data_IF_514403654019
#
_entry.id   IF_514403654019
#
_cell.length_a   1.000
_cell.length_b   1.000
_cell.length_c   1.000
_cell.angle_alpha   90.00
_cell.angle_beta   90.00
_cell.angle_gamma   90.00
#
_symmetry.space_group_name_H-M   'P 1'
#
loop_
_entity.id
_entity.type
_entity.pdbx_description
1 polymer ?
#
# COMPACT_ATOMS: atom_id res chain seq x y z
N UNK A 1 -1.64 -20.29 -20.54
CA UNK A 1 -1.22 -18.73 -20.64
C UNK A 1 0.02 -18.82 -20.02
N UNK A 2 1.45 -18.77 -20.95
CA UNK A 2 3.10 -18.32 -20.34
C UNK A 2 2.99 -17.34 -19.77
N UNK A 3 4.16 -17.42 -18.75
CA UNK A 3 4.37 -16.77 -17.46
C UNK A 3 4.75 -15.54 -18.14
N UNK A 4 5.36 -15.27 -19.25
CA UNK A 4 5.71 -14.40 -19.65
C UNK A 4 4.43 -13.42 -20.32
N UNK A 5 3.68 -13.46 -20.71
CA UNK A 5 2.41 -13.16 -21.09
C UNK A 5 1.75 -12.37 -19.82
N UNK A 6 1.44 -13.26 -18.79
CA UNK A 6 0.94 -13.27 -17.89
C UNK A 6 1.25 -11.64 -16.52
N UNK A 7 2.72 -11.57 -17.02
CA UNK A 7 3.17 -10.18 -16.47
C UNK A 7 3.40 -9.36 -17.52
N UNK A 8 3.08 -9.56 -18.47
CA UNK A 8 2.57 -8.33 -19.70
C UNK A 8 1.52 -7.96 -19.85
N UNK A 9 0.89 -8.47 -19.61
CA UNK A 9 -0.71 -8.25 -19.29
C UNK A 9 -1.18 -7.44 -17.94
N UNK A 10 -0.67 -7.96 -16.96
CA UNK A 10 -0.49 -7.17 -15.40
C UNK A 10 0.17 -6.76 -15.53
N UNK A 11 0.89 -5.80 -16.34
CA UNK A 11 1.80 -4.91 -16.53
C UNK A 11 1.13 -3.79 -17.09
N UNK A 12 0.03 -4.38 -18.11
CA UNK A 12 -1.07 -3.82 -18.98
C UNK A 12 -1.78 -3.21 -17.96
N UNK A 13 -2.39 -3.77 -16.90
CA UNK A 13 -3.54 -3.66 -16.31
C UNK A 13 -2.67 -2.61 -15.33
N UNK A 14 -1.75 -2.79 -15.09
CA UNK A 14 -0.96 -1.92 -14.07
C UNK A 14 -1.15 0.04 -14.41
N UNK A 15 -0.76 -0.35 -15.92
CA UNK A 15 -0.62 0.85 -16.78
C UNK A 15 -1.92 1.40 -16.64
N UNK A 16 -3.24 0.62 -16.71
CA UNK A 16 -4.47 1.11 -16.81
C UNK A 16 -4.85 1.87 -15.57
N UNK A 17 -4.81 0.99 -14.47
CA UNK A 17 -4.72 1.35 -12.76
C UNK A 17 -4.04 3.08 -12.84
N UNK A 18 -2.73 2.90 -13.47
CA UNK A 18 -1.91 4.76 -12.94
C UNK A 18 -2.64 5.47 -14.26
N UNK A 19 -3.62 5.51 -15.34
CA UNK A 19 -3.91 6.57 -15.98
C UNK A 19 -5.61 6.43 -15.54
N UNK A 20 -5.82 6.15 -14.38
CA UNK A 20 -6.96 6.21 -13.84
C UNK A 20 -8.74 5.27 -14.72
N UNK A 21 -7.91 4.24 -15.24
CA UNK A 21 -9.33 3.47 -15.87
C UNK A 21 -9.21 2.28 -15.06
N UNK A 22 -9.14 2.16 -14.05
CA UNK A 22 -9.96 0.96 -12.71
C UNK A 22 -10.29 -0.52 -13.33
N UNK A 23 -11.82 0.08 -13.97
CA UNK A 23 -12.74 -0.73 -14.67
C UNK A 23 -11.78 -1.48 -15.94
N UNK A 24 -11.51 -0.97 -16.44
CA UNK A 24 -10.45 -1.43 -17.84
C UNK A 24 -9.58 -2.25 -17.21
N UNK A 25 -8.84 -2.08 -16.12
CA UNK A 25 -7.81 -2.93 -15.86
C UNK A 25 -8.62 -4.07 -15.10
N UNK A 26 -9.64 -4.59 -14.27
CA UNK A 26 -10.46 -5.12 -13.84
C UNK A 26 -10.57 -5.51 -15.03
N UNK A 27 -11.47 -5.69 -15.77
CA UNK A 27 -12.00 -6.33 -17.06
C UNK A 27 -10.91 -7.56 -17.72
N UNK A 28 -9.84 -6.59 -17.87
CA UNK A 28 -8.28 -6.97 -18.64
C UNK A 28 -7.57 -8.54 -17.93
N UNK A 29 -7.96 -8.38 -16.42
CA UNK A 29 -7.42 -9.34 -15.55
C UNK A 29 -8.28 -10.72 -15.42
N UNK A 30 -9.78 -10.15 -15.61
CA UNK A 30 -10.86 -10.70 -15.14
C UNK A 30 -11.11 -12.42 -15.51
N UNK A 31 -10.85 -12.70 -16.62
CA UNK A 31 -10.63 -13.75 -17.43
C UNK A 31 -9.40 -15.03 -16.76
N UNK A 32 -8.46 -14.69 -16.60
CA UNK A 32 -7.58 -15.41 -16.25
C UNK A 32 -7.15 -15.31 -14.68
N UNK A 33 -7.25 -14.49 -13.66
CA UNK A 33 -7.82 -14.53 -12.42
C UNK A 33 -7.63 -15.84 -11.70
N UNK A 34 -7.73 -16.82 -11.61
CA UNK A 34 -8.26 -17.79 -11.24
C UNK A 34 -7.13 -19.03 -11.68
N UNK A 35 -6.62 -18.65 -12.61
CA UNK A 35 -5.62 -19.77 -14.01
C UNK A 35 -4.36 -19.31 -13.93
N UNK A 36 -3.63 -17.77 -13.51
CA UNK A 36 -2.82 -17.31 -13.94
C UNK A 36 -2.34 -16.77 -12.24
N UNK A 37 -1.33 -16.74 -12.02
CA UNK A 37 -0.44 -16.62 -10.33
C UNK A 37 -0.45 -14.49 -10.21
N UNK A 38 -0.23 -14.19 -11.52
CA UNK A 38 0.09 -12.95 -11.93
C UNK A 38 -1.28 -11.76 -12.01
N UNK A 39 -2.49 -12.30 -12.91
CA UNK A 39 -3.39 -12.11 -12.89
C UNK A 39 -4.00 -11.95 -11.46
N UNK A 40 -3.99 -13.08 -10.81
CA UNK A 40 -4.73 -13.20 -9.95
C UNK A 40 -4.24 -12.83 -8.39
N UNK A 41 -2.92 -12.40 -8.79
CA UNK A 41 -2.19 -11.38 -7.47
C UNK A 41 -2.96 -9.80 -8.35
N UNK A 42 -2.80 -9.05 -9.43
CA UNK A 42 -3.20 -8.13 -9.66
C UNK A 42 -4.94 -7.76 -10.01
N UNK A 43 -5.57 -8.93 -10.17
CA UNK A 43 -6.96 -8.65 -10.12
C UNK A 43 -6.95 -8.57 -8.30
N UNK A 44 -6.72 -9.18 -7.35
CA UNK A 44 -6.97 -9.70 -5.55
C UNK A 44 -6.63 -8.07 -5.51
N UNK A 45 -4.97 -7.59 -5.76
CA UNK A 45 -4.47 -6.20 -5.38
C UNK A 45 -5.25 -5.25 -5.71
N UNK A 46 -6.04 -5.09 -6.85
CA UNK A 46 -7.16 -3.76 -7.12
C UNK A 46 -7.82 -3.84 -5.90
N UNK A 47 -8.77 -4.76 -6.36
CA UNK A 47 -9.50 -5.28 -5.04
C UNK A 47 -9.33 -4.94 -3.79
N UNK A 48 -7.96 -5.31 -3.31
CA UNK A 48 -7.50 -4.88 -1.80
C UNK A 48 -7.40 -3.34 -2.10
N UNK A 49 -6.96 -2.60 -2.70
CA UNK A 49 -6.91 -1.15 -3.00
C UNK A 49 -8.46 -0.78 -2.91
N UNK A 50 -9.38 -0.87 -3.57
CA UNK A 50 -10.53 -0.70 -3.63
C UNK A 50 -11.35 -0.65 -1.85
N UNK A 51 -11.03 -2.28 -1.57
CA UNK A 51 -11.75 -2.26 0.16
C UNK A 51 -11.03 -1.33 0.93
N UNK A 52 -9.76 -1.49 0.93
CA UNK A 52 -8.88 -0.15 1.78
C UNK A 52 -9.20 0.83 1.53
N UNK A 53 -9.37 1.37 0.83
CA UNK A 53 -10.13 2.71 0.21
C UNK A 53 -11.29 2.78 0.99
N UNK A 54 -12.69 2.34 0.51
CA UNK A 54 -13.70 2.34 0.70
C UNK A 54 -13.94 2.34 2.00
N UNK A 55 -13.52 1.44 3.35
CA UNK A 55 -14.06 1.03 4.00
C UNK A 55 -15.46 0.62 4.26
N UNK A 56 -15.73 -0.33 3.44
CA UNK A 56 -16.82 -0.97 2.99
C UNK A 56 -16.92 -2.61 3.44
N UNK A 57 -17.73 -2.74 4.35
CA UNK A 57 -17.72 -4.34 4.72
C UNK A 57 -17.70 -5.19 3.36
N UNK A 58 -18.87 -4.87 2.76
CA UNK A 58 -19.03 -5.94 1.56
C UNK A 58 -17.84 -5.58 0.48
N UNK A 59 -16.82 -4.26 0.47
CA UNK A 59 -15.58 -4.30 -0.59
C UNK A 59 -14.70 -5.54 0.03
N UNK A 60 -14.52 -5.13 1.46
CA UNK A 60 -13.37 -6.13 2.33
C UNK A 60 -13.91 -7.63 2.45
N UNK A 61 -15.02 -7.94 2.37
CA UNK A 61 -15.72 -9.10 1.99
C UNK A 61 -14.96 -9.60 0.74
N UNK A 62 -15.37 -8.74 -0.31
CA UNK A 62 -15.05 -9.87 -2.04
C UNK A 62 -13.65 -9.79 -1.61
N UNK A 63 -13.17 -8.37 -1.26
CA UNK A 63 -11.89 -8.43 -1.23
C UNK A 63 -10.91 -9.59 -0.52
N UNK A 64 -11.20 -10.13 0.45
CA UNK A 64 -10.88 -11.24 1.37
C UNK A 64 -11.22 -12.35 0.96
N UNK A 65 -12.76 -12.38 -0.03
CA UNK A 65 -12.67 -14.04 -0.94
C UNK A 65 -12.08 -14.04 -2.04
N UNK A 66 -11.66 -12.89 -2.59
CA UNK A 66 -10.15 -12.93 -3.95
C UNK A 66 -9.32 -13.43 -2.92
N UNK A 67 -8.72 -12.43 -2.22
CA UNK A 67 -7.49 -12.83 -2.06
C UNK A 67 -6.96 -14.03 -1.39
N UNK A 68 -8.17 -14.68 -0.99
CA UNK A 68 -7.95 -16.25 -0.54
C UNK A 68 -7.99 -17.20 -1.97
N UNK A 69 -8.67 -16.73 -3.07
CA UNK A 69 -8.53 -17.74 -4.35
C UNK A 69 -7.42 -17.59 -4.75
N UNK A 70 -6.91 -16.39 -4.75
CA UNK A 70 -5.52 -16.01 -5.77
C UNK A 70 -4.24 -16.45 -4.71
N UNK A 71 -4.30 -16.65 -3.30
CA UNK A 71 -3.49 -17.28 -2.47
C UNK A 71 -3.39 -19.24 -2.88
N UNK A 72 -4.57 -19.26 -3.29
CA UNK A 72 -5.18 -20.54 -3.86
C UNK A 72 -4.22 -20.87 -4.94
N UNK A 73 -4.48 -20.24 -5.58
CA UNK A 73 -4.03 -20.21 -7.07
C UNK A 73 -2.48 -20.15 -7.16
N UNK A 74 -1.96 -19.13 -6.78
CA UNK A 74 -0.56 -19.18 -6.38
C UNK A 74 0.18 -20.73 -5.89
N UNK A 75 -0.38 -20.82 -4.72
CA UNK A 75 -0.07 -22.21 -4.11
C UNK A 75 -0.32 -23.58 -5.35
N UNK A 76 -1.15 -23.41 -6.08
CA UNK A 76 -0.99 -24.61 -6.93
C UNK A 76 0.30 -24.54 -8.21
N UNK A 77 0.88 -23.18 -8.20
CA UNK A 77 1.85 -23.33 -8.72
C UNK A 77 3.55 -23.39 -8.16
N UNK A 78 2.89 -23.44 -6.28
CA UNK A 78 3.66 -23.81 -5.71
C UNK A 78 4.43 -25.34 -5.22
N UNK A 79 5.49 -26.22 -4.88
CA UNK A 79 5.38 -27.47 -5.16
C UNK A 79 4.92 -27.48 -3.48
N UNK A 80 4.12 -29.13 -3.76
CA UNK A 80 3.69 -29.58 -2.30
C UNK A 80 4.85 -30.28 -1.60
N UNK A 81 5.87 -30.37 -2.01
CA UNK A 81 6.92 -31.85 -1.51
C UNK A 81 8.25 -31.72 -1.36
N UNK A 82 8.75 -29.89 -0.99
CA UNK A 82 10.27 -29.47 -0.65
C UNK A 82 9.69 -29.41 0.76
N UNK A 83 9.87 -29.92 2.19
CA UNK A 83 9.82 -29.99 2.91
C UNK A 83 11.48 -30.25 3.19
N UNK A 84 12.46 -29.03 3.36
CA UNK A 84 13.79 -29.36 3.41
C UNK A 84 14.89 -29.46 2.17
N UNK A 85 15.16 -28.13 1.44
CA UNK A 85 16.25 -28.32 0.36
C UNK A 85 16.23 -27.28 -0.78
N UNK A 86 16.56 -25.72 0.50
CA UNK A 86 17.07 -24.60 -0.62
C UNK A 86 16.93 -24.05 -1.89
N UNK A 87 15.68 -23.20 -1.65
CA UNK A 87 15.72 -22.21 -2.70
C UNK A 87 17.27 -22.29 -3.47
N UNK A 88 18.48 -21.91 -2.80
CA UNK A 88 19.66 -21.32 -3.36
C UNK A 88 20.08 -23.10 -4.29
N UNK A 89 20.07 -24.11 -4.21
CA UNK A 89 20.29 -24.86 -5.01
C UNK A 89 19.87 -25.27 -6.10
N UNK A 90 18.17 -24.31 -6.31
CA UNK A 90 17.42 -24.46 -7.21
C UNK A 90 18.13 -23.34 -8.73
N UNK A 91 18.32 -22.04 -7.69
CA UNK A 91 18.71 -20.95 -8.46
C UNK A 91 20.15 -21.09 -8.90
N UNK A 92 20.61 -22.69 -8.75
CA UNK A 92 22.37 -22.20 -8.70
C UNK A 92 22.25 -23.58 -10.54
N UNK A 93 21.08 -24.03 -10.65
CA UNK A 93 21.18 -24.94 -11.70
C UNK A 93 20.51 -24.60 -12.75
N UNK A 94 20.53 -23.81 -13.25
CA UNK A 94 20.23 -22.89 -14.86
C UNK A 94 20.58 -23.94 -16.29
N UNK A 95 21.04 -24.92 -16.02
CA UNK A 95 21.14 -25.20 -17.86
C UNK A 95 20.86 -26.48 -18.16
N UNK A 96 19.49 -26.16 -17.87
CA UNK A 96 18.61 -27.74 -18.24
C UNK A 96 17.24 -27.22 -18.55
N UNK A 97 16.38 -28.33 -19.54
CA UNK A 97 14.61 -28.39 -19.59
C UNK A 97 14.04 -28.01 -18.53
N UNK A 98 14.30 -28.21 -17.10
CA UNK A 98 13.85 -28.04 -15.62
C UNK A 98 13.66 -26.65 -15.50
N UNK A 99 14.20 -25.47 -16.33
CA UNK A 99 14.43 -24.21 -15.84
C UNK A 99 13.11 -23.21 -16.19
N UNK A 100 12.07 -23.75 -17.11
CA UNK A 100 11.12 -23.01 -17.24
C UNK A 100 10.00 -23.00 -15.63
N UNK A 101 9.95 -24.37 -15.33
CA UNK A 101 9.42 -25.03 -14.15
C UNK A 101 9.73 -24.24 -13.14
N UNK A 102 11.05 -24.08 -12.83
CA UNK A 102 12.01 -23.47 -11.61
C UNK A 102 11.69 -22.08 -11.19
N UNK A 103 11.82 -21.60 -13.01
CA UNK A 103 11.17 -20.10 -12.80
C UNK A 103 9.82 -19.75 -12.38
N UNK A 104 8.59 -20.51 -13.28
CA UNK A 104 7.41 -20.27 -12.63
C UNK A 104 7.23 -20.66 -10.89
N UNK A 105 7.86 -21.72 -10.29
CA UNK A 105 8.44 -21.43 -8.80
C UNK A 105 8.54 -20.97 -8.30
N UNK A 106 9.52 -19.63 -8.65
CA UNK A 106 9.77 -18.79 -7.67
C UNK A 106 9.36 -17.26 -8.18
N UNK A 107 8.26 -17.67 -8.63
CA UNK A 107 7.20 -16.11 -9.30
C UNK A 107 6.10 -16.78 -8.44
N UNK A 108 5.90 -17.40 -8.24
CA UNK A 108 4.61 -18.52 -7.53
C UNK A 108 4.53 -17.79 -5.49
N UNK A 109 5.62 -18.14 -5.78
CA UNK A 109 6.45 -17.89 -4.29
C UNK A 109 6.42 -16.28 -3.84
N UNK A 110 6.71 -15.79 -4.86
CA UNK A 110 6.86 -14.19 -4.35
C UNK A 110 5.15 -13.93 -4.72
N UNK A 111 4.63 -14.16 -5.43
CA UNK A 111 2.55 -13.47 -6.00
C UNK A 111 2.27 -14.17 -4.57
N UNK A 112 2.92 -15.23 -3.72
CA UNK A 112 2.33 -15.80 -2.71
C UNK A 112 2.42 -14.71 -1.41
N UNK A 113 3.40 -14.64 -1.54
CA UNK A 113 4.37 -13.69 -0.08
C UNK A 113 2.82 -12.36 -0.45
N UNK A 114 3.47 -11.91 -1.65
CA UNK A 114 2.61 -10.46 -1.49
C UNK A 114 0.88 -10.59 -1.61
N UNK A 115 0.63 -11.71 -1.86
CA UNK A 115 -0.87 -12.22 -1.24
C UNK A 115 -1.36 -12.38 0.25
N UNK A 116 0.16 -12.96 0.67
CA UNK A 116 -0.36 -13.07 2.25
C UNK A 116 -0.33 -11.60 3.15
N UNK A 117 0.63 -11.17 2.42
CA UNK A 117 0.71 -9.33 2.77
C UNK A 117 -1.05 -8.65 2.84
N UNK A 118 -1.13 -8.38 1.68
CA UNK A 118 -2.27 -8.20 1.56
C UNK A 118 -3.63 -8.95 2.24
N UNK A 119 -3.64 -9.54 2.54
CA UNK A 119 -4.48 -10.40 3.19
C UNK A 119 -4.42 -10.37 4.62
N UNK A 120 -2.83 -10.14 4.93
CA UNK A 120 -2.78 -10.04 6.83
C UNK A 120 -3.20 -8.16 6.88
N UNK A 121 -3.25 -7.45 5.39
CA UNK A 121 -3.79 -6.05 5.75
C UNK A 121 -5.06 -5.89 5.74
N UNK A 122 -5.83 -6.28 5.23
CA UNK A 122 -7.26 -6.73 5.36
C UNK A 122 -7.89 -7.36 6.40
N UNK A 123 -7.08 -8.71 6.65
CA UNK A 123 -7.63 -8.98 8.31
C UNK A 123 -7.47 -7.85 9.34
N UNK A 124 -6.54 -7.16 9.36
CA UNK A 124 -6.07 -5.85 10.21
C UNK A 124 -7.57 -4.57 10.04
N UNK A 125 -7.55 -4.40 8.63
CA UNK A 125 -8.49 -3.48 8.70
C UNK A 125 -9.96 -3.66 8.88
N UNK A 126 -10.17 -4.94 8.17
CA UNK A 126 -11.16 -5.79 9.27
C UNK A 126 -12.03 -5.76 10.63
N UNK A 127 -11.03 -5.87 11.13
CA UNK A 127 -10.83 -5.81 12.77
C UNK A 127 -11.45 -4.35 13.07
N UNK A 128 -10.87 -3.41 12.52
CA UNK A 128 -11.12 -2.12 12.57
C UNK A 128 -12.87 -1.71 12.26
N UNK A 129 -13.06 -2.77 11.55
CA UNK A 129 -14.35 -2.53 11.05
C UNK A 129 -15.64 -3.35 12.53
N UNK A 130 -15.57 -3.64 12.61
CA UNK A 130 -16.09 -4.45 13.86
C UNK A 130 -16.23 -3.95 14.81
N UNK A 131 -15.27 -3.02 15.56
CA UNK A 131 -15.08 -2.44 16.90
C UNK A 131 -15.67 -0.73 16.37
N UNK A 132 -16.15 -0.46 15.15
CA UNK A 132 -16.93 0.75 14.64
C UNK A 132 -18.72 0.56 15.06
N UNK A 133 -19.10 -1.31 14.75
CA UNK A 133 -20.46 -1.09 14.59
C UNK A 133 -20.94 -2.61 15.77
N UNK A 134 -19.66 -2.65 16.19
CA UNK A 134 -20.60 -3.44 17.74
C UNK A 134 -19.81 -3.08 19.21
N UNK A 135 -20.55 -1.62 19.49
CA UNK A 135 -20.05 -1.59 21.30
C UNK A 135 -21.74 -2.24 21.20
N UNK A 136 -21.52 -3.36 22.23
CA UNK A 136 -22.64 -3.42 23.10
C UNK A 136 -20.99 -4.08 24.24
N UNK A 137 -21.55 -3.74 25.47
CA UNK A 137 -20.64 -3.94 26.63
C UNK A 137 -20.71 -5.58 27.32
N UNK A 138 -20.84 -6.63 26.52
CA UNK A 138 -20.66 -7.88 26.95
C UNK A 138 -20.14 -8.82 26.31
N UNK A 139 -19.01 -8.65 26.02
CA UNK A 139 -17.98 -9.52 25.94
C UNK A 139 -16.32 -9.87 26.39
N UNK A 140 -16.08 -9.83 27.61
CA UNK A 140 -14.85 -9.76 28.38
C UNK A 140 -14.24 -10.94 29.17
N UNK A 141 -14.85 -11.74 28.06
CA UNK A 141 -14.43 -12.97 29.29
C UNK A 141 -13.89 -14.21 27.85
N UNK A 142 -13.96 -13.77 26.97
CA UNK A 142 -12.90 -15.14 26.15
C UNK A 142 -12.09 -14.36 25.39
N UNK A 143 -10.96 -15.36 24.40
CA UNK A 143 -9.90 -14.86 23.78
C UNK A 143 -10.64 -14.37 22.32
N UNK A 144 -10.66 -13.14 22.47
CA UNK A 144 -11.85 -12.65 21.44
C UNK A 144 -11.24 -12.76 19.68
N UNK A 145 -12.21 -13.00 18.99
CA UNK A 145 -12.06 -13.56 17.62
C UNK A 145 -11.00 -12.39 16.72
N UNK A 146 -11.50 -11.42 17.61
CA UNK A 146 -10.22 -10.60 17.35
C UNK A 146 -8.78 -10.32 17.52
N UNK A 147 -8.72 -10.77 18.35
CA UNK A 147 -7.33 -11.37 18.94
C UNK A 147 -6.55 -12.62 18.05
N UNK A 148 -7.67 -13.87 18.00
CA UNK A 148 -6.88 -14.79 17.19
C UNK A 148 -6.61 -13.98 15.42
N UNK A 149 -7.35 -12.77 15.02
CA UNK A 149 -7.36 -12.66 13.89
C UNK A 149 -5.58 -11.32 13.31
N UNK A 150 -5.63 -11.14 14.79
CA UNK A 150 -4.28 -10.19 14.90
C UNK A 150 -3.38 -11.24 14.70
N UNK A 151 -3.25 -12.31 15.86
CA UNK A 151 -2.03 -13.54 15.59
C UNK A 151 -2.05 -14.19 13.75
N UNK A 152 -3.31 -14.82 13.63
CA UNK A 152 -3.36 -15.05 12.18
C UNK A 152 -2.83 -13.55 10.83
N UNK A 153 -3.28 -12.67 11.36
CA UNK A 153 -2.02 -11.34 10.68
C UNK A 153 -0.33 -11.66 10.59
N UNK A 154 -0.28 -11.72 11.94
CA UNK A 154 0.86 -11.79 12.35
C UNK A 154 1.83 -12.83 11.61
N UNK A 155 1.12 -14.09 11.66
CA UNK A 155 2.00 -15.22 10.63
C UNK A 155 2.13 -15.33 9.19
N UNK A 156 1.15 -14.58 9.03
CA UNK A 156 1.48 -14.00 7.62
C UNK A 156 2.15 -13.01 7.23
N UNK A 157 2.52 -11.87 8.40
CA UNK A 157 3.35 -11.34 7.58
C UNK A 157 4.79 -12.00 7.93
N UNK A 158 5.24 -12.63 8.81
CA UNK A 158 6.07 -13.56 9.19
C UNK A 158 6.11 -14.47 8.23
N UNK A 159 5.93 -14.95 7.56
CA UNK A 159 5.40 -15.78 6.70
C UNK A 159 6.13 -15.14 5.36
N UNK A 160 5.55 -14.09 5.37
CA UNK A 160 5.78 -13.39 4.06
C UNK A 160 7.57 -13.01 3.70
N UNK A 161 7.61 -12.75 5.20
CA UNK A 161 8.71 -12.33 5.43
C UNK A 161 10.19 -13.49 5.10
N UNK A 162 9.88 -14.65 5.75
CA UNK A 162 10.86 -15.53 5.15
C UNK A 162 11.18 -15.65 4.03
N UNK A 163 9.60 -16.11 2.89
CA UNK A 163 9.79 -16.33 1.77
C UNK A 163 10.90 -14.91 1.40
N UNK A 164 10.76 -13.90 1.17
CA UNK A 164 11.51 -12.93 1.16
C UNK A 164 13.30 -13.17 1.53
N UNK A 165 13.36 -13.86 2.32
CA UNK A 165 14.83 -14.29 2.96
C UNK A 165 15.04 -15.03 2.30
N UNK A 166 14.07 -16.04 1.77
CA UNK A 166 14.91 -17.51 1.35
C UNK A 166 15.03 -17.24 -0.30
N UNK A 167 13.92 -16.04 -1.18
CA UNK A 167 13.99 -15.56 -2.11
C UNK A 167 15.96 -14.82 -2.73
N UNK A 168 16.16 -13.82 -1.66
CA UNK A 168 17.15 -13.15 -2.03
C UNK A 168 18.34 -13.75 -1.67
N UNK A 169 18.42 -14.59 -0.50
CA UNK A 169 19.73 -15.68 -0.34
C UNK A 169 19.70 -16.72 -1.56
N UNK A 170 18.53 -17.05 -1.82
CA UNK A 170 18.36 -17.61 -3.60
C UNK A 170 19.74 -16.51 -4.64
N UNK A 171 19.63 -15.34 -4.87
CA UNK A 171 20.15 -14.47 -5.42
C UNK A 171 20.98 -14.45 -5.38
N UNK A 172 21.50 -13.82 -4.25
CA UNK A 172 22.72 -14.14 -4.04
C UNK A 172 23.68 -15.48 -4.18
N UNK A 173 23.59 -15.81 -3.99
CA UNK A 173 23.97 -17.79 -4.04
C UNK A 173 24.36 -17.87 -5.71
N UNK A 174 23.38 -16.96 -6.90
CA UNK A 174 24.09 -17.52 -8.57
C UNK A 174 24.28 -16.34 -8.79
N UNK A 175 25.73 -16.78 -9.56
CA UNK A 175 26.78 -16.36 -10.09
C UNK A 175 26.28 -15.83 -11.36
N UNK A 176 25.55 -14.99 -11.63
CA UNK A 176 25.80 -14.32 -13.05
C UNK A 176 24.88 -12.89 -13.45
N UNK A 177 26.26 -12.12 -13.55
CA UNK A 177 26.62 -10.18 -13.34
C UNK A 177 25.78 -9.97 -15.21
N UNK A 178 25.47 -10.70 -15.94
CA UNK A 178 26.02 -9.95 -17.50
C UNK A 178 24.89 -10.91 -18.75
N UNK A 179 23.51 -11.21 -17.96
CA UNK A 179 23.03 -11.71 -19.15
C UNK A 179 21.41 -11.80 -18.53
N UNK A 180 21.08 -11.16 -17.51
CA UNK A 180 19.62 -11.44 -16.79
C UNK A 180 18.10 -11.64 -18.01
N UNK A 181 17.72 -12.29 -17.82
CA UNK A 181 16.47 -12.82 -18.21
C UNK A 181 15.28 -11.85 -17.63
N UNK A 182 14.30 -11.17 -18.91
CA UNK A 182 13.82 -9.96 -18.38
C UNK A 182 12.57 -10.86 -17.46
N UNK A 183 12.22 -12.07 -17.80
CA UNK A 183 11.48 -12.85 -16.77
C UNK A 183 12.22 -12.49 -15.01
N UNK A 184 13.39 -12.99 -15.33
CA UNK A 184 14.11 -13.03 -14.19
C UNK A 184 14.26 -11.41 -13.34
N UNK A 185 14.68 -10.25 -13.90
CA UNK A 185 14.56 -8.91 -13.88
C UNK A 185 13.11 -8.40 -13.06
N UNK A 186 12.27 -9.53 -13.43
CA UNK A 186 10.76 -9.41 -12.97
C UNK A 186 10.49 -10.05 -11.28
N UNK A 187 11.91 -10.88 -11.41
CA UNK A 187 11.54 -11.19 -9.89
C UNK A 187 12.41 -10.99 -8.94
N UNK A 188 13.64 -10.02 -9.13
CA UNK A 188 14.62 -9.80 -8.64
C UNK A 188 13.87 -8.46 -8.11
N UNK A 189 12.97 -7.78 -8.63
CA UNK A 189 12.32 -6.28 -8.77
C UNK A 189 11.50 -7.12 -7.74
N UNK A 190 10.57 -8.55 -7.28
CA UNK A 190 9.50 -8.24 -6.57
C UNK A 190 10.43 -8.67 -4.93
N UNK A 191 11.95 -9.76 -5.16
CA UNK A 191 12.80 -9.65 -3.60
C UNK A 191 12.83 -8.03 -3.88
N UNK A 192 13.77 -7.08 -3.96
CA UNK A 192 13.90 -6.07 -4.17
C UNK A 192 12.95 -5.56 -3.11
N UNK A 193 11.52 -5.46 -3.86
CA UNK A 193 10.54 -4.54 -3.16
C UNK A 193 10.46 -5.43 -2.20
N UNK A 194 9.79 -6.15 -1.98
CA UNK A 194 9.63 -7.06 -0.91
C UNK A 194 10.42 -6.90 0.59
N UNK A 195 12.04 -7.60 0.31
CA UNK A 195 13.00 -6.86 1.35
C UNK A 195 13.49 -5.79 2.05
N UNK A 196 13.27 -4.74 0.87
CA UNK A 196 13.43 -3.14 1.04
C UNK A 196 12.30 -2.90 1.59
N UNK A 197 11.18 -2.95 1.93
CA UNK A 197 10.23 -2.97 2.67
C UNK A 197 9.93 -3.36 4.07
N UNK A 198 10.66 -4.71 3.99
CA UNK A 198 10.17 -5.23 5.39
C UNK A 198 11.69 -4.81 6.55
N UNK A 199 12.87 -4.43 5.20
CA UNK A 199 14.13 -3.96 6.61
C UNK A 199 13.87 -2.66 6.74
N UNK A 200 12.85 -1.82 5.79
CA UNK A 200 12.81 -0.32 6.49
C UNK A 200 11.92 -0.12 7.40
N UNK A 201 10.20 -0.83 6.90
CA UNK A 201 9.66 -1.14 8.08
C UNK A 201 9.76 -1.34 9.36
N UNK A 202 10.68 -2.43 9.46
CA UNK A 202 10.81 -3.10 10.99
C UNK A 202 12.12 -1.28 11.54
N UNK A 203 12.80 -1.03 10.69
CA UNK A 203 14.03 -0.12 11.39
C UNK A 203 13.19 0.68 11.37
N UNK A 204 12.13 1.00 11.52
CA UNK A 204 11.09 2.66 12.24
C UNK A 204 10.00 1.89 13.58
N UNK A 205 10.48 0.99 14.16
CA UNK A 205 9.68 0.40 14.80
C UNK A 205 10.04 1.02 16.44
N UNK A 206 9.30 1.00 17.22
CA UNK A 206 9.94 1.35 18.43
C UNK A 206 11.03 0.49 19.02
N UNK A 207 12.15 0.41 19.76
CA UNK A 207 12.98 -0.61 20.54
C UNK A 207 12.67 -0.87 21.23
N UNK A 208 11.42 -1.02 22.07
CA UNK A 208 10.59 -2.06 22.41
C UNK A 208 10.32 -3.35 21.74
N UNK A 209 9.40 -2.72 20.81
CA UNK A 209 8.72 -3.74 19.58
C UNK A 209 9.63 -4.57 18.95
N UNK A 210 10.79 -3.71 18.89
CA UNK A 210 11.89 -4.26 17.57
C UNK A 210 12.70 -5.96 18.51
N UNK A 211 13.14 -6.00 20.10
CA UNK A 211 13.27 -7.04 20.64
C UNK A 211 12.43 -7.79 20.54
N UNK A 212 11.07 -7.57 20.82
CA UNK A 212 10.38 -9.13 21.09
C UNK A 212 10.13 -9.62 19.36
N UNK A 213 10.33 -8.49 17.96
CA UNK A 213 10.57 -9.03 16.54
C UNK A 213 11.69 -9.77 16.51
N UNK A 214 12.71 -9.42 17.22
CA UNK A 214 14.35 -10.05 16.76
C UNK A 214 14.19 -11.28 17.75
N UNK A 215 13.60 -11.80 18.36
CA UNK A 215 13.34 -13.21 19.38
C UNK A 215 12.69 -14.18 18.12
N UNK A 216 11.73 -13.65 17.47
CA UNK A 216 11.38 -14.34 16.22
C UNK A 216 11.78 -14.57 14.96
N UNK A 217 12.92 -14.05 14.67
CA UNK A 217 13.84 -13.86 13.67
C UNK A 217 13.76 -12.58 12.93
N UNK A 218 13.05 -11.63 12.96
CA UNK A 218 12.89 -10.42 12.41
C UNK A 218 14.12 -9.60 12.53
N UNK A 219 14.61 -8.64 11.13
CA UNK A 219 16.06 -7.73 11.74
C UNK A 219 15.46 -7.25 10.36
N UNK A 220 15.66 -5.65 11.15
CA UNK A 220 15.83 -4.27 10.13
C UNK A 220 16.49 -3.64 9.82
N UNK A 221 17.31 -3.22 8.47
CA UNK A 221 18.68 -2.24 8.43
C UNK A 221 18.19 -1.25 7.86
N UNK A 222 17.93 -0.19 8.15
CA UNK A 222 17.26 0.79 7.46
C UNK A 222 18.21 1.11 6.18
N UNK A 223 19.34 1.47 5.78
CA UNK A 223 20.12 1.95 4.73
C UNK A 223 19.96 0.50 3.55
N UNK A 224 20.40 -0.31 4.53
CA UNK A 224 19.80 -2.02 3.46
C UNK A 224 18.68 -1.63 2.78
N UNK A 225 17.51 -1.36 3.40
CA UNK A 225 16.11 -1.17 2.79
C UNK A 225 15.94 -0.21 1.79
N UNK A 226 16.41 0.92 2.07
CA UNK A 226 16.38 2.13 1.25
C UNK A 226 17.51 1.80 -0.04
N UNK A 227 18.73 0.83 0.26
CA UNK A 227 19.15 0.85 -1.31
C UNK A 227 18.42 -0.07 -1.90
N UNK A 228 17.87 -1.43 -1.58
CA UNK A 228 17.43 -2.28 -2.01
C UNK A 228 15.66 -1.74 -2.54
N UNK A 229 15.04 -1.25 -1.82
CA UNK A 229 14.31 -0.37 -2.67
C UNK A 229 14.70 0.52 -4.06
N UNK A 230 15.90 1.43 -4.28
CA UNK A 230 16.29 1.92 -5.17
C UNK A 230 16.73 1.40 -5.82
N UNK A 231 17.42 0.27 -5.95
CA UNK A 231 17.53 -0.48 -6.99
C UNK A 231 16.42 -1.08 -7.10
N UNK A 232 15.44 -1.38 -6.60
CA UNK A 232 14.11 -2.16 -7.26
C UNK A 232 13.65 -0.70 -8.00
N UNK A 233 12.90 0.21 -7.74
CA UNK A 233 12.81 1.44 -8.56
C UNK A 233 13.47 1.57 -9.85
N UNK A 234 15.10 1.23 -9.95
CA UNK A 234 15.78 1.30 -11.06
C UNK A 234 15.35 -0.04 -12.07
N UNK A 235 15.06 -1.02 -11.90
CA UNK A 235 14.91 -2.51 -12.31
C UNK A 235 14.03 -2.93 -13.63
N UNK A 236 13.00 -1.60 -13.98
CA UNK A 236 12.25 -1.09 -14.92
C UNK A 236 11.23 -3.08 -14.40
N UNK A 237 11.00 -2.96 -13.76
CA UNK A 237 10.25 -4.55 -13.49
C UNK A 237 8.67 -3.67 -13.43
N UNK A 238 7.45 -4.78 -13.05
CA UNK A 238 6.24 -4.38 -12.50
C UNK A 238 6.42 -4.04 -11.93
N UNK A 239 7.06 -4.31 -10.51
CA UNK A 239 7.44 -3.62 -9.20
C UNK A 239 8.01 -2.60 -8.93
N UNK A 240 8.89 -1.85 -10.07
CA UNK A 240 9.62 -0.54 -9.61
C UNK A 240 8.42 0.44 -9.57
N UNK A 241 7.01 0.51 -9.80
CA UNK A 241 6.56 1.24 -9.03
C UNK A 241 6.29 1.71 -8.19
N UNK A 242 6.30 -0.01 -7.26
CA UNK A 242 5.88 0.14 -6.03
C UNK A 242 7.03 0.25 -5.23
N UNK A 243 7.94 0.29 -5.29
CA UNK A 243 9.31 0.47 -4.30
C UNK A 243 9.55 2.17 -4.85
N UNK A 244 9.18 2.84 -5.84
CA UNK A 244 9.23 4.35 -6.14
C UNK A 244 7.41 4.68 -5.02
N UNK A 245 6.66 3.93 -5.08
CA UNK A 245 5.51 4.68 -4.24
C UNK A 245 5.72 4.49 -2.72
N UNK A 246 6.65 3.02 -1.91
CA UNK A 246 7.06 2.78 -1.17
C UNK A 246 8.13 3.78 -0.36
N UNK A 247 9.32 4.34 -1.53
CA UNK A 247 9.98 5.23 -1.31
C UNK A 247 9.24 6.67 -0.86
N UNK A 248 8.36 7.26 -1.68
CA UNK A 248 7.76 8.16 -1.60
C UNK A 248 7.24 8.37 -0.62
N UNK A 249 6.40 7.51 0.10
CA UNK A 249 5.64 7.75 1.19
C UNK A 249 6.15 7.98 2.14
N UNK A 250 8.23 6.80 2.11
CA UNK A 250 8.51 7.14 3.76
C UNK A 250 9.53 8.90 3.36
N UNK A 251 9.52 9.00 2.08
CA UNK A 251 10.36 10.76 2.08
C UNK A 251 9.04 11.97 2.46
N UNK A 252 7.86 11.39 1.96
CA UNK A 252 6.76 12.52 2.23
C UNK A 252 5.63 12.58 3.31
N UNK A 253 5.86 11.27 4.47
CA UNK A 253 5.18 11.22 5.16
C UNK A 253 5.94 10.37 6.35
N UNK A 254 6.47 9.44 6.04
CA UNK A 254 7.17 8.90 7.05
C UNK A 254 8.23 9.29 8.22
N UNK A 255 9.00 10.26 7.25
CA UNK A 255 10.29 10.85 7.97
C UNK A 255 9.64 12.07 8.56
N UNK A 256 8.30 12.60 8.08
CA UNK A 256 8.18 13.59 8.98
C UNK A 256 7.18 13.45 10.16
N UNK A 257 5.95 12.16 9.78
CA UNK A 257 5.57 12.32 11.42
C UNK A 257 6.28 11.28 12.29
N UNK A 258 7.18 10.89 11.92
CA UNK A 258 8.17 10.09 13.50
C UNK A 258 9.05 11.36 14.03
N UNK A 259 9.28 12.31 12.99
CA UNK A 259 10.34 13.52 13.93
C UNK A 259 11.31 12.84 13.22
N UNK A 260 11.25 12.27 12.56
CA UNK A 260 13.24 11.69 11.95
C UNK A 260 13.89 12.66 10.83
N UNK A 261 13.19 14.02 10.64
CA UNK A 261 14.15 15.12 10.58
C UNK A 261 14.27 15.24 8.90
N UNK A 262 14.38 14.41 7.93
CA UNK A 262 15.32 14.44 7.05
C UNK A 262 14.01 13.47 5.91
N UNK A 263 13.52 14.11 5.21
CA UNK A 263 12.72 13.69 4.34
C UNK A 263 13.07 14.01 2.99
N UNK A 264 13.77 13.28 2.13
CA UNK A 264 14.81 13.85 0.63
C UNK A 264 13.62 14.27 -0.25
N UNK A 265 13.20 15.39 -0.45
CA UNK A 265 12.14 15.66 -1.41
C UNK A 265 13.04 15.72 -2.74
N UNK A 266 14.07 15.78 -2.51
CA UNK A 266 15.12 15.67 -3.99
C UNK A 266 14.95 14.45 -4.55
N UNK A 267 15.09 13.67 -3.85
CA UNK A 267 15.15 11.69 -4.27
C UNK A 267 13.58 11.70 -4.67
N UNK A 268 12.39 12.29 -3.81
CA UNK A 268 11.09 12.00 -4.25
C UNK A 268 10.32 12.60 -5.60
N UNK A 269 11.56 13.84 -5.76
CA UNK A 269 11.07 14.47 -7.21
C UNK A 269 11.85 13.66 -8.09
N UNK A 270 13.07 12.96 -7.80
CA UNK A 270 13.48 12.40 -8.91
C UNK A 270 12.46 10.51 -9.19
N UNK A 271 12.62 10.10 -7.82
CA UNK A 271 11.38 9.04 -8.01
C UNK A 271 9.91 9.67 -9.33
N UNK A 272 9.42 10.60 -8.96
CA UNK A 272 8.31 10.94 -9.35
C UNK A 272 8.21 11.44 -11.08
N UNK A 273 9.56 12.09 -11.15
CA UNK A 273 9.38 12.23 -13.13
C UNK A 273 9.31 11.13 -13.79
N UNK A 274 9.77 9.82 -13.69
CA UNK A 274 9.51 9.01 -14.91
C UNK A 274 8.33 8.92 -15.13
N UNK A 275 7.16 8.95 -14.01
CA UNK A 275 6.14 8.93 -13.49
C UNK A 275 5.21 9.88 -14.41
N UNK A 276 5.35 11.29 -13.94
CA UNK A 276 5.01 12.54 -15.04
C UNK A 276 4.62 12.42 -15.61
N UNK A 277 5.80 11.95 -16.77
CA UNK A 277 6.34 11.74 -18.33
C UNK A 277 4.96 10.80 -19.08
N UNK A 278 5.05 9.86 -18.00
CA UNK A 278 4.51 8.46 -18.35
C UNK A 278 3.15 8.19 -18.23
N UNK A 279 2.87 9.14 -17.04
CA UNK A 279 0.91 9.18 -16.66
C UNK A 279 0.43 10.11 -16.35
N UNK A 280 0.61 11.56 -16.80
CA UNK A 280 0.92 12.90 -16.76
C UNK A 280 -0.76 13.27 -16.01
N UNK A 281 -1.84 13.12 -16.28
CA UNK A 281 -2.97 12.91 -15.59
C UNK A 281 -3.47 11.44 -14.48
N UNK A 282 -2.64 10.85 -14.70
CA UNK A 282 -2.43 9.78 -13.32
C UNK A 282 -3.12 10.48 -12.05
N UNK A 283 -4.08 9.48 -10.81
CA UNK A 283 -3.78 10.70 -9.84
C UNK A 283 -3.01 10.24 -8.82
N UNK A 284 -2.50 8.91 -9.20
CA UNK A 284 -1.71 8.72 -7.97
C UNK A 284 -0.40 9.77 -7.76
N UNK A 285 -0.15 10.05 -9.56
CA UNK A 285 1.29 11.01 -9.93
C UNK A 285 1.06 12.26 -9.83
N UNK A 286 -0.28 12.87 -9.99
CA UNK A 286 -0.76 14.03 -9.30
C UNK A 286 -1.04 14.35 -7.93
N UNK A 287 -1.13 13.20 -7.28
CA UNK A 287 -1.17 13.48 -5.61
C UNK A 287 -0.34 13.47 -5.00
N UNK A 288 0.62 12.91 -5.72
CA UNK A 288 2.35 13.05 -5.05
C UNK A 288 3.03 14.45 -5.62
N UNK A 289 2.50 14.98 -6.66
CA UNK A 289 3.08 15.86 -7.11
C UNK A 289 2.72 17.26 -6.31
N UNK A 290 1.23 17.20 -6.03
CA UNK A 290 0.84 18.01 -5.03
C UNK A 290 1.19 18.27 -3.50
N UNK A 291 1.60 16.85 -3.19
CA UNK A 291 2.21 16.06 -1.97
C UNK A 291 3.68 16.94 -1.42
N UNK A 292 4.64 16.89 -2.64
CA UNK A 292 5.88 17.65 -2.73
C UNK A 292 5.88 18.96 -2.82
N UNK A 293 4.73 19.80 -4.04
CA UNK A 293 4.67 20.90 -3.58
C UNK A 293 4.13 21.72 -2.64
N UNK A 294 3.55 20.94 -1.54
CA UNK A 294 2.64 21.09 -0.27
C UNK A 294 4.28 21.05 0.93
N UNK A 295 4.72 19.83 1.24
CA UNK A 295 6.04 20.00 1.72
C UNK A 295 7.31 21.15 1.04
N UNK A 296 7.40 21.55 0.26
CA UNK A 296 8.39 23.23 -0.18
C UNK A 296 7.56 24.05 -0.06
N UNK A 297 6.57 24.03 0.66
CA UNK A 297 5.62 25.57 0.81
C UNK A 297 5.00 26.31 -0.75
N UNK A 298 4.98 25.57 -1.48
CA UNK A 298 4.46 25.94 -2.83
C UNK A 298 2.73 25.50 -2.45
N UNK A 299 2.21 26.28 -1.71
CA UNK A 299 0.72 25.39 -1.50
C UNK A 299 -0.17 26.14 -2.72
N UNK A 300 -0.11 27.44 -3.51
CA UNK A 300 -0.68 27.59 -4.95
C UNK A 300 -0.64 26.73 -5.76
N UNK A 301 0.27 25.85 -6.03
CA UNK A 301 0.93 25.31 -6.93
C UNK A 301 0.20 23.61 -6.77
N UNK A 302 0.09 23.34 -5.00
CA UNK A 302 -0.02 21.97 -4.75
C UNK A 302 -1.78 22.02 -4.70
N UNK A 303 -2.22 23.28 -4.63
CA UNK A 303 -3.73 23.25 -4.90
C UNK A 303 -3.98 22.83 -6.16
N UNK A 304 -3.51 23.12 -6.99
CA UNK A 304 -3.91 23.23 -8.22
C UNK A 304 -3.69 21.96 -8.85
N UNK A 305 -2.65 21.37 -8.24
CA UNK A 305 -2.46 19.51 -8.83
C UNK A 305 -3.42 18.85 -7.88
N UNK A 306 -3.65 19.31 -6.67
CA UNK A 306 -5.14 18.16 -5.74
C UNK A 306 -6.36 18.67 -6.75
N UNK A 307 -6.53 20.04 -7.05
CA UNK A 307 -7.74 19.99 -7.83
C UNK A 307 -8.16 19.20 -9.28
N UNK A 308 -6.74 19.46 -10.00
CA UNK A 308 -6.45 18.32 -11.30
C UNK A 308 -6.19 17.15 -10.98
N UNK A 309 -6.23 16.44 -9.54
CA UNK A 309 -6.12 15.36 -9.79
C UNK A 309 -7.41 14.82 -9.11
N UNK A 310 -8.69 15.25 -8.67
CA UNK A 310 -9.60 15.25 -8.58
C UNK A 310 -10.60 15.24 -9.86
N UNK A 311 -10.05 16.08 -10.69
CA UNK A 311 -10.71 16.16 -12.04
C UNK A 311 -10.24 15.18 -12.98
N UNK A 312 -9.28 14.40 -12.30
CA UNK A 312 -8.68 13.33 -13.59
C UNK A 312 -9.69 12.15 -13.32
N UNK A 313 -10.21 11.95 -12.64
CA UNK A 313 -11.00 10.87 -12.59
C UNK A 313 -12.33 10.93 -11.74
N UNK A 314 -13.15 9.86 -12.21
CA UNK A 314 -14.71 10.25 -11.33
C UNK A 314 -15.10 8.60 -10.10
N UNK A 315 -14.65 7.20 -10.72
CA UNK A 315 -14.92 6.36 -10.66
C UNK A 315 -14.39 6.00 -9.08
N UNK A 316 -13.34 6.11 -8.42
CA UNK A 316 -13.00 6.26 -7.21
C UNK A 316 -12.93 7.40 -6.38
N UNK A 317 -14.52 7.74 -5.62
CA UNK A 317 -14.28 9.13 -4.97
C UNK A 317 -13.30 9.32 -3.67
N UNK A 318 -12.90 7.78 -3.05
CA UNK A 318 -12.11 8.19 -2.30
C UNK A 318 -10.63 8.81 -2.63
N UNK A 319 -9.87 8.52 -3.62
CA UNK A 319 -8.85 9.30 -4.13
C UNK A 319 -9.56 10.97 -3.92
N UNK A 320 -10.27 11.21 -4.21
CA UNK A 320 -10.49 12.24 -3.95
C UNK A 320 -11.06 12.73 -2.35
N UNK A 321 -11.32 12.04 -1.78
CA UNK A 321 -11.20 12.18 -0.14
C UNK A 321 -9.63 12.48 0.54
N UNK A 322 -8.92 11.77 -0.31
CA UNK A 322 -7.11 11.97 -0.02
C UNK A 322 -6.82 13.37 -0.38
N UNK A 323 -7.47 13.52 -1.25
CA UNK A 323 -7.36 14.77 -2.21
C UNK A 323 -7.73 16.02 -1.39
N UNK A 324 -9.11 15.81 -0.70
CA UNK A 324 -9.84 16.95 0.36
C UNK A 324 -8.97 17.25 1.68
N UNK A 325 -8.37 15.63 2.29
CA UNK A 325 -7.43 15.97 3.32
C UNK A 325 -6.03 16.80 2.95
N UNK A 326 -5.82 16.55 2.25
CA UNK A 326 -4.24 17.66 1.85
C UNK A 326 -4.64 19.39 1.46
N UNK A 327 -5.53 19.24 0.70
CA UNK A 327 -6.46 20.71 0.69
C UNK A 327 -6.74 21.01 1.89
N UNK A 328 -7.42 20.26 2.56
CA UNK A 328 -7.77 20.95 4.06
C UNK A 328 -6.58 21.51 4.93
N UNK A 329 -5.72 20.59 5.41
CA UNK A 329 -4.39 21.26 5.54
C UNK A 329 -3.57 22.28 5.03
N UNK A 330 -4.01 22.21 3.44
CA UNK A 330 -3.15 23.33 2.83
C UNK A 330 -3.33 24.72 3.08
N UNK A 331 -4.74 24.77 3.08
CA UNK A 331 -5.52 25.92 3.52
C UNK A 331 -5.54 26.48 4.93
N UNK A 332 -5.34 25.40 5.47
CA UNK A 332 -5.17 25.44 7.24
C UNK A 332 -3.90 26.57 7.47
N UNK A 333 -3.01 25.83 6.69
CA UNK A 333 -1.26 26.37 6.81
C UNK A 333 -1.18 27.87 6.50
N UNK A 334 -1.92 28.20 5.58
CA UNK A 334 -2.18 29.50 5.09
C UNK A 334 -3.35 29.71 5.58
N UNK A 335 -3.84 29.54 6.90
CA UNK A 335 -5.33 30.50 7.78
C UNK A 335 -6.26 30.60 7.11
N UNK A 336 -6.69 29.93 6.12
CA UNK A 336 -7.49 30.15 5.40
C UNK A 336 -9.14 28.99 5.94
N UNK A 337 -9.45 29.32 6.71
CA UNK A 337 -10.07 28.52 7.90
C UNK A 337 -11.44 28.45 7.08
N UNK A 338 -12.14 28.71 6.87
CA UNK A 338 -13.24 28.77 5.33
C UNK A 338 -13.22 27.74 4.99
N UNK A 339 -12.23 28.18 4.18
CA UNK A 339 -12.04 26.50 2.75
C UNK A 339 -11.74 25.65 3.76
N UNK A 340 -10.66 25.50 4.59
CA UNK A 340 -9.88 24.75 5.05
C UNK A 340 -11.49 23.72 6.10
N UNK A 341 -12.26 24.28 6.81
CA UNK A 341 -13.86 23.87 7.51
C UNK A 341 -14.38 23.13 6.18
N UNK A 342 -14.70 23.54 4.76
CA UNK A 342 -15.50 23.16 3.87
C UNK A 342 -15.12 21.41 3.61
N UNK A 343 -14.07 21.64 3.41
CA UNK A 343 -13.07 20.23 3.44
C UNK A 343 -13.22 18.89 4.48
N UNK A 344 -13.27 19.81 5.46
CA UNK A 344 -12.80 19.22 6.57
C UNK A 344 -14.56 18.61 6.73
N UNK A 345 -15.70 19.38 6.56
CA UNK A 345 -17.23 19.01 6.60
C UNK A 345 -17.59 17.88 5.70
N UNK A 346 -16.88 17.89 4.61
CA UNK A 346 -17.01 16.65 3.32
C UNK A 346 -16.63 16.05 3.48
N UNK A 347 -15.40 15.11 4.39
CA UNK A 347 -14.77 14.37 4.52
C UNK A 347 -15.70 13.85 6.14
N UNK A 348 -16.27 14.61 6.79
CA UNK A 348 -17.01 14.39 7.81
C UNK A 348 -18.16 13.82 7.00
N UNK A 349 -18.80 14.49 6.33
CA UNK A 349 -19.96 13.51 5.87
C UNK A 349 -20.02 12.01 4.60
N UNK A 350 -19.20 12.63 3.99
CA UNK A 350 -18.97 11.19 2.78
C UNK A 350 -17.67 10.23 3.32
N UNK A 351 -16.43 10.22 3.91
CA UNK A 351 -15.71 9.75 4.15
C UNK A 351 -16.03 8.56 5.31
N UNK A 352 -15.65 7.20 5.49
CA UNK A 352 -15.69 5.87 6.63
C UNK A 352 -14.33 5.88 7.00
N UNK A 353 -13.34 6.23 6.32
CA UNK A 353 -12.07 5.98 7.10
C UNK A 353 -11.90 6.13 8.83
N UNK A 354 -12.05 7.56 8.91
CA UNK A 354 -11.81 8.14 10.14
C UNK A 354 -12.88 9.11 10.90
N UNK A 355 -13.91 8.68 10.97
CA UNK A 355 -14.74 9.64 11.58
C UNK A 355 -14.31 10.85 13.02
N UNK A 356 -13.69 9.73 13.96
CA UNK A 356 -13.13 10.44 15.00
C UNK A 356 -12.01 12.09 14.43
N UNK A 357 -11.30 10.85 13.56
CA UNK A 357 -10.48 12.53 13.08
C UNK A 357 -11.09 13.54 12.65
N UNK A 358 -12.03 13.04 11.30
CA UNK A 358 -12.90 13.90 10.72
C UNK A 358 -13.72 15.03 11.66
N UNK A 359 -14.55 14.62 12.64
CA UNK A 359 -15.12 15.48 13.59
C UNK A 359 -14.23 16.72 14.48
N UNK A 360 -12.86 15.76 15.03
CA UNK A 360 -12.19 16.40 15.77
C UNK A 360 -11.45 17.43 15.16
N UNK A 361 -10.64 17.52 13.56
CA UNK A 361 -10.41 18.54 13.33
C UNK A 361 -11.36 19.62 12.63
N UNK A 362 -12.55 19.27 11.86
CA UNK A 362 -13.62 20.01 12.14
C UNK A 362 -13.99 21.20 13.37
N UNK A 363 -13.96 20.37 14.09
CA UNK A 363 -14.38 20.80 16.01
C UNK A 363 -12.96 22.33 15.57
N UNK A 364 -11.62 21.73 15.50
CA UNK A 364 -10.31 22.36 15.44
C UNK A 364 -10.46 23.72 14.62
N UNK A 365 -10.16 22.97 13.39
CA UNK A 365 -10.28 24.03 12.38
C UNK A 365 -12.00 25.31 12.93
N UNK A 366 -13.02 24.92 13.36
CA UNK A 366 -13.60 25.82 13.85
C UNK A 366 -13.61 26.82 15.00
N UNK A 367 -12.35 26.30 15.86
CA UNK A 367 -12.12 27.10 16.92
C UNK A 367 -11.36 28.24 16.65
N UNK A 368 -10.81 27.64 15.21
CA UNK A 368 -9.87 28.86 14.75
C UNK A 368 -10.80 29.78 13.93
N UNK A 369 -11.60 29.87 13.71
CA UNK A 369 -12.73 30.78 12.74
C UNK A 369 -12.96 32.02 13.82
N UNK A 370 -13.76 33.27 13.60
CA UNK A 370 -14.69 34.45 13.86
C UNK A 370 -15.76 33.34 14.73
N UNK A 371 -16.01 33.93 15.83
CA UNK A 371 -17.70 34.00 16.62
C UNK A 371 -18.72 33.85 15.58
N UNK A 372 -18.65 35.03 14.58
CA UNK A 372 -19.79 35.12 13.21
C UNK A 372 -19.38 34.64 12.25
N UNK A 373 -18.69 33.96 12.17
CA UNK A 373 -18.44 32.74 10.88
C UNK A 373 -19.17 31.57 11.26
N UNK A 374 -18.51 31.28 12.73
CA UNK A 374 -18.90 29.34 13.04
C UNK A 374 -20.85 29.56 13.60
N UNK A 375 -20.96 31.10 13.82
CA UNK A 375 -22.62 31.14 13.80
C UNK A 375 -22.97 30.78 12.34
N UNK A 376 -22.20 31.25 11.35
CA UNK A 376 -23.17 30.51 9.93
C UNK A 376 -23.02 29.57 9.77
N UNK A 377 -22.12 28.40 10.18
CA UNK A 377 -22.37 27.54 9.98
C UNK A 377 -23.34 26.50 10.58
N UNK A 378 -23.50 26.79 11.80
CA UNK A 378 -24.97 26.50 12.70
C UNK A 378 -24.34 25.12 13.50
N UNK A 379 -22.98 25.18 13.18
CA UNK A 379 -22.42 23.98 14.71
C UNK A 379 -21.92 24.61 15.81
N UNK A 380 -22.25 23.54 16.51
CA UNK A 380 -21.93 23.83 17.93
C UNK A 380 -20.48 22.78 18.47
N UNK A 381 -19.38 23.76 18.53
CA UNK A 381 -18.06 23.35 18.69
C UNK A 381 -17.66 22.23 19.87
N UNK A 382 -18.32 22.40 20.36
CA UNK A 382 -18.31 21.90 22.16
C UNK A 382 -18.91 20.39 21.94
N UNK A 383 -20.30 20.38 21.40
CA UNK A 383 -20.63 19.09 20.88
C UNK A 383 -19.69 18.54 20.14
N UNK A 384 -18.87 18.95 18.83
CA UNK A 384 -18.84 18.37 17.89
C UNK A 384 -16.88 17.80 18.86
N UNK A 385 -16.65 18.39 19.84
CA UNK A 385 -15.42 17.76 20.41
C UNK A 385 -16.28 16.62 21.62
N UNK A 386 -17.43 16.95 21.78
CA UNK A 386 -18.02 15.83 22.75
C UNK A 386 -18.18 14.59 22.25
N UNK A 387 -18.63 15.08 20.88
CA UNK A 387 -19.11 13.89 19.85
C UNK A 387 -17.63 13.06 19.20
N UNK A 388 -16.84 13.23 19.61
CA UNK A 388 -15.49 12.40 19.36
C UNK A 388 -15.83 11.08 20.00
N UNK A 389 -15.47 9.94 19.55
CA UNK A 389 -15.99 8.80 19.23
C UNK A 389 -16.30 8.20 21.00
N UNK A 390 -17.70 7.75 21.36
CA UNK A 390 -17.62 7.68 22.83
C UNK A 390 -16.42 5.89 22.55
N UNK A 391 -15.88 5.89 23.52
CA UNK A 391 -14.72 4.52 23.25
C UNK A 391 -15.87 3.48 23.25
#
# INVERSE_FOLDING_TARGET
MDLQTAIQETQCALNLVLNNKFSEALDLLKPWWKHSMYHALGYSSILVMQATMTFEHRDIQAAMATIKEALHTCQRFRKKNSVIGSLSSLISNRKSPSCLCVTEEMHAEICYAECLLQKAMLTFVQVRTVYLFTCLPVYMFTCDENMISFIKGGIKVQTSYQIYKDCQNGISTSQDPDGQSDVFRQFDGGVKLGVGSFNLMLSLLPHRILRLLEFIGFSGNRAFGLSQLKEGASSHSLRSIFCALTLLFYNTYVSLILGTGEGNLAEADALLEPYQQKYPKGSIVLFYSARISTLRGNFEKARAKYEECISSQQEWKQIHHLCYWELMWTHSYQQEWQQAYEYADLLCKESRWSKAIYVYQKAAILSMMSEEDVKKTGEDVVELFKSGPHK
#
